data_IF_078255014417
#
_entry.id   IF_078255014417
#
_cell.length_a   1.000
_cell.length_b   1.000
_cell.length_c   1.000
_cell.angle_alpha   90.00
_cell.angle_beta   90.00
_cell.angle_gamma   90.00
#
_symmetry.space_group_name_H-M   'P 1'
#
loop_
_entity.id
_entity.type
_entity.pdbx_description
1 polymer ?
#
# COMPACT_ATOMS: atom_id res chain seq x y z
N UNK A 1 21.94 -11.66 46.47
CA UNK A 1 20.05 -11.03 45.84
C UNK A 1 21.11 -9.75 45.33
N UNK A 2 20.94 -9.91 44.10
CA UNK A 2 21.41 -8.92 42.96
C UNK A 2 20.09 -8.84 42.03
N UNK A 3 19.80 -7.99 41.50
CA UNK A 3 18.45 -7.98 40.89
C UNK A 3 19.07 -7.89 39.68
N UNK A 4 18.08 -8.84 38.55
CA UNK A 4 17.87 -9.34 36.92
C UNK A 4 18.16 -7.85 36.46
N UNK A 5 19.11 -7.32 35.36
CA UNK A 5 18.99 -6.13 34.57
C UNK A 5 18.45 -6.25 33.54
N UNK A 6 16.79 -6.19 33.90
CA UNK A 6 16.14 -5.40 32.81
C UNK A 6 16.09 -5.98 31.17
N UNK A 7 15.28 -6.94 31.01
CA UNK A 7 14.97 -7.39 29.82
C UNK A 7 15.02 -6.08 28.77
N UNK A 8 15.31 -5.77 28.38
CA UNK A 8 15.14 -5.34 26.83
C UNK A 8 13.68 -5.23 26.15
N UNK A 9 12.73 -4.08 26.62
CA UNK A 9 11.94 -3.56 26.08
C UNK A 9 11.66 -4.51 24.36
N UNK A 10 10.54 -5.50 24.22
CA UNK A 10 10.88 -5.96 23.04
C UNK A 10 9.69 -4.48 21.91
N UNK A 11 10.81 -4.30 21.39
CA UNK A 11 10.83 -3.69 19.82
C UNK A 11 10.52 -1.88 20.31
N UNK A 12 11.71 -1.48 19.94
CA UNK A 12 11.61 0.07 20.15
C UNK A 12 10.99 0.86 19.28
N UNK A 13 10.16 1.63 19.59
CA UNK A 13 9.04 1.94 19.16
C UNK A 13 9.93 2.84 18.13
N UNK A 14 10.67 3.79 17.98
CA UNK A 14 11.74 3.90 17.11
C UNK A 14 12.42 3.64 15.71
N UNK A 15 12.45 2.02 15.87
CA UNK A 15 12.76 0.92 15.25
C UNK A 15 11.23 0.78 14.19
N UNK A 16 9.95 0.61 14.68
CA UNK A 16 9.28 0.57 14.38
C UNK A 16 8.52 1.86 13.45
N UNK A 17 9.04 3.10 13.77
CA UNK A 17 8.69 4.19 13.13
C UNK A 17 9.62 4.30 11.94
N UNK A 18 10.63 4.24 11.99
CA UNK A 18 11.58 4.39 11.09
C UNK A 18 11.41 2.82 9.52
N UNK A 19 10.79 1.63 10.12
CA UNK A 19 10.49 1.12 9.36
C UNK A 19 9.22 1.19 8.46
N UNK A 20 8.27 1.72 8.84
CA UNK A 20 7.05 2.22 8.67
C UNK A 20 7.66 2.96 7.33
N UNK A 21 8.21 4.55 7.90
CA UNK A 21 8.78 5.14 7.08
C UNK A 21 9.40 5.07 5.95
N UNK A 22 10.09 3.84 5.95
CA UNK A 22 10.90 3.27 4.87
C UNK A 22 9.94 2.77 3.69
N UNK A 23 9.17 1.89 4.12
CA UNK A 23 8.07 0.91 3.48
C UNK A 23 7.16 2.33 2.61
N UNK A 24 6.83 3.36 3.64
CA UNK A 24 5.99 4.20 2.48
C UNK A 24 7.04 5.38 1.81
N UNK A 25 7.98 5.56 1.90
CA UNK A 25 8.72 6.09 1.18
C UNK A 25 9.40 5.06 -0.61
N UNK A 26 9.42 3.39 -0.19
CA UNK A 26 9.78 3.04 -1.31
C UNK A 26 8.45 2.46 -2.15
N UNK A 27 7.45 2.77 -1.57
CA UNK A 27 6.24 2.90 -1.78
C UNK A 27 6.40 3.53 -2.90
N UNK A 28 6.25 5.48 -2.26
CA UNK A 28 6.00 6.40 -3.09
C UNK A 28 7.11 6.30 -4.17
N UNK A 29 8.48 6.27 -3.73
CA UNK A 29 9.32 6.04 -5.13
C UNK A 29 9.03 5.01 -6.29
N UNK A 30 8.51 4.12 -5.66
CA UNK A 30 7.97 2.79 -6.90
C UNK A 30 6.67 3.35 -7.54
N UNK A 31 5.75 3.91 -7.23
CA UNK A 31 4.71 4.56 -7.85
C UNK A 31 4.67 5.80 -8.69
N UNK A 32 5.99 7.12 -7.99
CA UNK A 32 6.57 8.04 -8.60
C UNK A 32 7.27 7.39 -9.59
N UNK A 33 8.22 6.34 -10.03
CA UNK A 33 8.83 5.74 -10.91
C UNK A 33 8.02 5.25 -11.91
N UNK A 34 6.83 5.13 -11.44
CA UNK A 34 6.00 4.28 -12.75
C UNK A 34 5.16 4.80 -13.66
N UNK A 35 5.79 5.19 -14.83
CA UNK A 35 5.01 5.75 -16.02
C UNK A 35 3.77 5.01 -16.39
N UNK A 36 3.64 3.89 -15.44
CA UNK A 36 2.53 3.13 -16.05
C UNK A 36 0.93 3.16 -15.49
N UNK A 37 0.12 4.19 -15.28
CA UNK A 37 -1.18 4.24 -14.63
C UNK A 37 -1.75 2.72 -14.28
N UNK A 38 -1.44 1.59 -15.13
CA UNK A 38 -2.33 0.38 -15.28
C UNK A 38 -1.52 -0.53 -13.97
N UNK A 39 -0.11 -0.20 -14.15
CA UNK A 39 0.69 -1.14 -13.44
C UNK A 39 0.01 -0.39 -11.64
N UNK A 40 0.25 0.84 -11.67
CA UNK A 40 -0.22 1.63 -10.27
C UNK A 40 -1.96 1.58 -10.04
N UNK A 41 -2.55 1.16 -10.91
CA UNK A 41 -4.10 0.61 -10.51
C UNK A 41 -3.95 -0.55 -9.77
N UNK A 42 -3.30 -1.69 -10.75
CA UNK A 42 -3.36 -3.03 -10.26
C UNK A 42 -2.62 -3.41 -9.00
N UNK A 43 -1.66 -2.61 -8.46
CA UNK A 43 -1.08 -2.68 -7.07
C UNK A 43 -2.03 -1.95 -5.86
N UNK A 44 -2.79 -1.24 -6.55
CA UNK A 44 -3.63 -0.42 -5.34
C UNK A 44 -4.75 -1.54 -5.62
N UNK A 45 -5.36 -1.89 -6.46
CA UNK A 45 -6.02 -2.91 -5.87
C UNK A 45 -5.79 -3.88 -5.65
N UNK A 46 -4.90 -4.44 -5.99
CA UNK A 46 -4.60 -5.67 -4.94
C UNK A 46 -4.28 -5.39 -3.10
N UNK A 47 -3.98 -4.11 -3.26
CA UNK A 47 -3.94 -3.92 -1.51
C UNK A 47 -4.73 -3.76 -1.21
N UNK A 48 -5.90 -3.28 -1.49
CA UNK A 48 -6.83 -2.86 -1.13
C UNK A 48 -8.06 -3.54 -1.24
N UNK A 49 -8.12 -4.76 -2.24
CA UNK A 49 -9.00 -6.55 -1.80
C UNK A 49 -8.66 -6.89 -0.73
N UNK A 50 -7.06 -6.81 -0.25
CA UNK A 50 -6.01 -7.77 0.60
C UNK A 50 -7.08 -7.41 2.15
N UNK A 51 -6.48 -5.55 2.36
CA UNK A 51 -6.75 -4.82 3.59
C UNK A 51 -8.64 -5.24 3.95
N UNK A 52 -9.21 -4.76 2.66
CA UNK A 52 -10.54 -4.92 3.21
C UNK A 52 -11.35 -6.67 3.10
N UNK A 53 -10.65 -7.52 2.58
CA UNK A 53 -11.24 -8.91 2.79
C UNK A 53 -11.94 -8.86 1.64
N UNK A 54 -12.01 -7.77 0.35
CA UNK A 54 -13.18 -8.33 -0.46
C UNK A 54 -12.43 -8.76 -1.59
N UNK A 55 -13.56 -9.87 -1.88
CA UNK A 55 -13.08 -10.65 -3.13
C UNK A 55 -13.02 -10.22 -4.12
N UNK A 56 -14.00 -8.48 -4.99
CA UNK A 56 -13.91 -8.49 -6.33
C UNK A 56 -13.41 -6.43 -6.27
N UNK A 57 -12.80 -6.39 -6.63
CA UNK A 57 -12.87 -4.57 -6.99
C UNK A 57 -11.96 -3.88 -8.30
N UNK A 58 -12.38 -2.79 -8.05
CA UNK A 58 -11.88 -2.16 -9.86
C UNK A 58 -11.40 -0.85 -9.23
N UNK A 59 -10.41 0.03 -9.94
CA UNK A 59 -9.83 0.83 -10.36
C UNK A 59 -9.81 1.71 -11.51
N UNK A 60 -10.58 2.63 -11.76
CA UNK A 60 -10.70 3.55 -12.77
C UNK A 60 -10.24 5.19 -12.69
N UNK A 61 -9.56 5.38 -13.73
CA UNK A 61 -9.22 6.69 -13.81
C UNK A 61 -10.49 7.28 -14.60
N UNK A 62 -11.03 8.70 -14.30
CA UNK A 62 -12.03 9.42 -14.68
C UNK A 62 -11.13 10.74 -15.62
N UNK A 63 -11.33 10.93 -17.04
CA UNK A 63 -10.92 11.76 -17.23
C UNK A 63 -10.79 13.43 -17.18
N UNK A 64 -10.36 14.20 -17.04
CA UNK A 64 -10.15 15.92 -17.08
C UNK A 64 -11.41 16.63 -16.74
N UNK A 65 -12.56 16.22 -17.99
CA UNK A 65 -13.83 16.51 -17.83
C UNK A 65 -14.95 15.81 -16.88
N UNK A 66 -14.82 14.75 -16.66
CA UNK A 66 -15.55 13.91 -15.44
C UNK A 66 -16.47 13.18 -16.52
N UNK A 67 -15.87 13.49 -17.92
CA UNK A 67 -17.25 12.50 -18.78
C UNK A 67 -16.92 10.59 -19.05
N UNK A 68 -15.67 10.69 -18.72
CA UNK A 68 -15.37 9.05 -19.30
C UNK A 68 -14.17 8.30 -18.12
N UNK A 69 -15.29 7.14 -17.28
CA UNK A 69 -14.49 6.59 -16.94
C UNK A 69 -13.87 5.48 -17.25
N UNK A 70 -12.20 5.39 -17.26
CA UNK A 70 -11.56 4.48 -17.93
C UNK A 70 -11.47 3.25 -16.98
N UNK A 71 -11.67 2.29 -16.91
CA UNK A 71 -11.09 0.81 -15.77
C UNK A 71 -9.53 0.63 -15.84
N UNK A 72 -8.94 0.49 -15.31
CA UNK A 72 -7.81 0.56 -14.97
C UNK A 72 -6.78 -1.09 -15.05
N UNK A 73 -7.77 -1.08 -13.91
CA UNK A 73 -7.74 -2.37 -13.15
C UNK A 73 -9.11 -3.20 -12.89
N UNK A 74 -9.25 -4.20 -12.87
CA UNK A 74 -10.63 -5.54 -12.42
C UNK A 74 -9.62 -6.28 -11.68
N UNK A 75 -10.52 -6.74 -10.81
CA UNK A 75 -10.23 -8.74 -10.20
C UNK A 75 -11.57 -9.10 -9.76
N UNK A 76 -12.13 -10.17 -9.91
CA UNK A 76 -12.69 -11.24 -9.75
C UNK A 76 -13.87 -11.07 -10.48
N UNK A 77 -14.23 -10.28 -11.88
CA UNK A 77 -14.61 -10.12 -12.91
C UNK A 77 -14.42 -11.21 -13.71
N UNK A 78 -15.15 -11.46 -14.42
CA UNK A 78 -15.07 -12.74 -15.79
C UNK A 78 -14.82 -11.53 -16.59
#
# INVERSE_FOLDING_TARGET
>A
MRPDPLAPDPADPLARLADQRQRLQQLTTSLAASLDPQAVAERILEMACTQLGAPQGWVAAVDDDGGVARILAARGYP
#
